data_IF_397761599971
#
_entry.id   IF_397761599971
#
_cell.length_a   1.000
_cell.length_b   1.000
_cell.length_c   1.000
_cell.angle_alpha   90.00
_cell.angle_beta   90.00
_cell.angle_gamma   90.00
#
_symmetry.space_group_name_H-M   'P 1'
#
loop_
_entity.id
_entity.type
_entity.pdbx_description
1 polymer ?
#
# COMPACT_ATOMS: atom_id res chain seq x y z
N UNK A 1 33.07 10.28 -1.25
CA UNK A 1 32.06 11.20 -1.12
C UNK A 1 31.01 9.80 -0.98
N UNK A 2 30.33 9.46 0.11
CA UNK A 2 28.85 8.98 0.42
C UNK A 2 28.22 9.18 -0.41
N UNK A 3 27.73 8.10 -1.29
CA UNK A 3 26.28 7.96 -2.28
C UNK A 3 25.29 8.06 -1.55
N UNK A 4 24.95 9.15 -0.93
CA UNK A 4 23.71 9.76 -0.69
C UNK A 4 22.70 9.37 -1.25
N UNK A 5 22.01 8.07 -1.82
CA UNK A 5 21.07 7.39 -2.68
C UNK A 5 20.18 7.52 -1.27
N UNK A 6 18.78 8.22 -2.09
CA UNK A 6 17.83 9.03 -1.00
C UNK A 6 17.24 7.93 -1.21
N UNK A 7 16.96 7.02 0.37
CA UNK A 7 16.13 5.56 0.75
C UNK A 7 15.13 5.83 0.29
N UNK A 8 14.87 4.76 -0.48
CA UNK A 8 13.30 4.52 -1.34
C UNK A 8 12.24 3.73 -0.45
N UNK A 9 10.98 3.49 -0.38
CA UNK A 9 10.23 2.69 0.24
C UNK A 9 9.37 2.73 -0.70
N UNK A 10 8.95 1.30 -0.48
CA UNK A 10 7.90 0.37 -1.00
C UNK A 10 6.85 0.58 0.33
N UNK A 11 5.32 0.74 -0.15
CA UNK A 11 4.81 1.07 1.11
C UNK A 11 2.92 0.52 0.56
N UNK A 12 3.39 -1.37 1.24
CA UNK A 12 1.71 -1.66 0.87
C UNK A 12 0.87 -2.09 2.31
N UNK A 13 -0.15 -1.68 2.29
CA UNK A 13 -1.35 -1.67 2.50
C UNK A 13 -2.60 -2.15 2.70
N UNK A 14 -2.90 -2.77 3.65
CA UNK A 14 -4.00 -3.69 3.56
C UNK A 14 -5.25 -2.72 4.00
N UNK A 15 -5.96 -2.52 3.47
CA UNK A 15 -7.49 -1.15 3.56
C UNK A 15 -8.50 -2.03 4.41
N UNK A 16 -8.91 -3.29 4.87
CA UNK A 16 -9.79 -3.96 5.94
C UNK A 16 -9.03 -3.91 6.86
N UNK A 17 -7.86 -3.52 7.30
CA UNK A 17 -7.05 -3.41 8.64
C UNK A 17 -6.52 -2.44 9.21
N UNK A 18 -6.44 -1.19 7.79
CA UNK A 18 -5.78 0.23 8.30
C UNK A 18 -7.38 1.09 8.31
N UNK A 19 -7.53 1.88 9.09
CA UNK A 19 -8.59 3.42 8.95
C UNK A 19 -7.99 4.17 8.00
N UNK A 20 -8.75 4.49 6.56
CA UNK A 20 -8.37 5.71 5.27
C UNK A 20 -7.90 6.77 6.01
N UNK A 21 -8.52 7.39 7.78
CA UNK A 21 -8.07 8.29 8.26
C UNK A 21 -6.59 8.36 8.69
N UNK A 22 -5.81 7.47 8.66
CA UNK A 22 -4.78 7.35 9.11
C UNK A 22 -3.79 7.22 8.21
N UNK A 23 -4.03 7.45 6.97
CA UNK A 23 -2.67 7.29 5.46
C UNK A 23 -2.31 8.22 5.64
N UNK A 24 -2.63 9.47 5.52
CA UNK A 24 -2.24 10.84 5.43
C UNK A 24 -0.65 10.86 6.41
N UNK A 25 -0.70 11.00 7.47
CA UNK A 25 -0.34 10.83 8.54
C UNK A 25 0.81 9.66 8.11
N UNK A 26 0.30 8.36 8.24
CA UNK A 26 1.44 7.72 8.13
C UNK A 26 2.65 7.55 7.24
N UNK A 27 1.94 8.36 5.78
CA UNK A 27 2.50 8.82 5.16
C UNK A 27 3.67 9.65 4.66
N UNK A 28 3.10 11.31 5.68
CA UNK A 28 3.87 11.84 5.87
C UNK A 28 5.11 11.49 6.84
N UNK A 29 4.81 10.58 7.61
CA UNK A 29 5.79 10.49 8.52
C UNK A 29 7.10 9.59 7.76
N UNK A 30 6.72 8.12 6.56
CA UNK A 30 7.67 7.81 5.78
C UNK A 30 8.28 9.00 5.39
N UNK A 31 7.94 10.09 4.68
CA UNK A 31 8.21 10.97 3.78
C UNK A 31 9.60 11.50 4.23
N UNK A 32 9.63 11.38 5.73
CA UNK A 32 10.55 12.49 6.64
C UNK A 32 12.42 11.26 6.67
N UNK A 33 12.37 10.46 6.42
CA UNK A 33 13.56 8.77 6.08
C UNK A 33 13.92 8.56 4.64
N UNK A 34 12.73 9.32 3.81
CA UNK A 34 13.33 8.90 2.72
C UNK A 34 11.80 9.24 1.47
N UNK A 35 11.73 8.31 0.39
CA UNK A 35 10.97 8.83 -0.68
C UNK A 35 10.01 7.24 -0.77
N UNK A 36 9.12 7.56 -0.62
CA UNK A 36 7.71 6.52 -1.19
C UNK A 36 6.94 6.48 -2.22
N UNK A 37 8.44 5.35 -3.29
CA UNK A 37 8.03 5.45 -4.65
C UNK A 37 7.47 4.64 -4.94
N UNK A 38 6.88 3.44 -4.38
CA UNK A 38 5.53 2.42 -4.54
C UNK A 38 4.54 2.82 -3.20
N UNK A 39 3.93 3.00 -3.77
CA UNK A 39 2.19 3.35 -2.51
C UNK A 39 1.31 2.11 -3.31
N UNK A 40 0.82 0.83 -2.63
CA UNK A 40 -0.50 0.35 -3.23
C UNK A 40 -1.16 0.02 -1.58
N UNK A 41 -2.34 -0.68 -2.11
CA UNK A 41 -3.38 -0.24 -1.21
C UNK A 41 -4.15 -1.55 -1.48
N UNK A 42 -4.88 -2.68 -0.48
CA UNK A 42 -4.96 -4.20 -1.19
C UNK A 42 -6.35 -3.90 -0.33
N UNK A 43 -7.49 -4.06 -1.13
CA UNK A 43 -9.00 -4.56 -0.63
C UNK A 43 -10.10 -5.00 -1.91
N UNK A 44 -10.93 -5.33 -1.08
CA UNK A 44 -12.07 -5.60 -2.30
C UNK A 44 -13.11 -5.09 -2.47
N UNK A 45 -12.79 -3.86 -3.82
CA UNK A 45 -13.38 -2.39 -3.52
C UNK A 45 -14.59 -2.75 -4.28
N UNK A 46 -15.30 -3.83 -4.38
CA UNK A 46 -16.59 -3.63 -4.94
C UNK A 46 -17.35 -4.05 -3.08
N UNK A 47 -17.25 -4.13 -1.88
CA UNK A 47 -16.98 -4.18 -0.88
C UNK A 47 -17.80 -2.39 -0.38
N UNK A 48 -18.57 -2.05 -0.13
CA UNK A 48 -19.25 -0.77 0.80
C UNK A 48 -17.74 -0.41 1.75
N UNK A 49 -17.53 -1.15 2.80
CA UNK A 49 -16.38 -0.97 3.81
C UNK A 49 -15.10 -0.29 3.53
N UNK A 50 -14.92 -0.54 2.42
CA UNK A 50 -13.70 0.57 1.51
C UNK A 50 -14.60 1.58 0.65
N UNK A 51 -15.41 1.68 0.82
CA UNK A 51 -15.47 3.22 0.19
C UNK A 51 -14.79 4.47 0.74
N UNK A 52 -14.67 4.70 1.74
CA UNK A 52 -13.88 5.69 2.24
C UNK A 52 -12.52 5.95 1.91
N UNK A 53 -11.84 5.20 1.71
CA UNK A 53 -11.15 5.04 0.63
C UNK A 53 -10.62 5.76 -0.24
N UNK A 54 -11.59 6.53 -1.18
CA UNK A 54 -11.91 6.37 -2.35
C UNK A 54 -11.27 8.20 -2.53
N UNK A 55 -11.44 8.57 -1.89
CA UNK A 55 -11.19 10.09 -1.91
C UNK A 55 -9.45 10.40 -1.59
N UNK A 56 -9.05 9.19 -1.09
CA UNK A 56 -7.77 9.72 0.17
C UNK A 56 -6.37 8.84 -1.13
N UNK A 57 -7.38 7.96 -1.91
CA UNK A 57 -5.99 7.66 -3.28
C UNK A 57 -5.45 8.06 -3.46
N UNK A 58 -6.81 9.49 -4.36
CA UNK A 58 -5.90 9.89 -5.37
C UNK A 58 -5.07 11.20 -5.07
N UNK A 59 -5.59 12.08 -3.25
CA UNK A 59 -5.05 12.81 -3.03
C UNK A 59 -3.33 12.34 -2.58
N UNK A 60 -3.44 11.50 -2.37
CA UNK A 60 -2.14 10.62 -1.60
C UNK A 60 -1.51 9.63 -2.99
N UNK A 61 -1.81 9.99 -4.03
CA UNK A 61 -1.15 8.92 -5.57
C UNK A 61 -1.05 7.53 -5.02
N UNK A 62 -2.16 6.67 -4.32
CA UNK A 62 -1.84 5.48 -4.05
C UNK A 62 -2.87 4.57 -5.12
N UNK A 63 -2.18 3.74 -5.50
CA UNK A 63 -2.94 2.56 -6.54
C UNK A 63 -3.25 1.63 -5.92
N UNK A 64 -4.42 1.69 -6.37
CA UNK A 64 -5.86 0.15 -5.58
C UNK A 64 -5.09 -1.13 -6.17
N UNK A 65 -5.26 -1.70 -5.74
CA UNK A 65 -5.36 -3.29 -6.02
C UNK A 65 -6.31 -4.01 -5.83
N UNK A 66 -7.12 -4.94 -6.83
CA UNK A 66 -8.21 -5.31 -6.31
C UNK A 66 -8.13 -6.76 -5.83
N UNK A 67 -8.36 -7.25 -4.79
CA UNK A 67 -8.17 -8.76 -4.12
C UNK A 67 -9.91 -8.84 -3.95
N UNK A 68 -10.34 -9.89 -4.76
CA UNK A 68 -11.43 -10.31 -4.42
C UNK A 68 -11.39 -11.43 -3.16
N UNK A 69 -12.08 -11.43 -2.05
CA UNK A 69 -12.36 -12.12 -0.91
C UNK A 69 -13.36 -13.22 -1.09
N UNK A 70 -13.38 -14.03 -2.40
CA UNK A 70 -14.14 -15.26 -2.05
C UNK A 70 -14.82 -15.86 -0.49
N UNK A 71 -14.14 -15.50 0.43
CA UNK A 71 -14.66 -16.10 1.79
C UNK A 71 -14.38 -15.10 2.98
N UNK A 72 -14.81 -14.94 4.31
CA UNK A 72 -14.52 -14.26 5.37
C UNK A 72 -13.17 -14.98 6.15
N UNK A 73 -12.40 -14.60 6.54
CA UNK A 73 -11.56 -15.34 7.40
C UNK A 73 -10.41 -16.29 6.55
N UNK A 74 -10.37 -16.00 4.92
CA UNK A 74 -8.82 -16.61 4.64
C UNK A 74 -8.00 -15.86 3.86
N UNK A 75 -6.73 -15.98 4.28
CA UNK A 75 -5.54 -15.01 3.92
C UNK A 75 -5.73 -15.01 2.09
N UNK A 76 -6.15 -14.41 1.60
CA UNK A 76 -5.76 -13.97 -0.04
C UNK A 76 -5.46 -12.67 0.00
N UNK A 77 -5.59 -12.15 0.72
CA UNK A 77 -5.42 -10.65 1.10
C UNK A 77 -3.64 -10.64 1.01
N UNK A 78 -3.39 -11.14 2.32
CA UNK A 78 -1.67 -11.51 2.73
C UNK A 78 -1.17 -12.01 1.46
N UNK A 79 -1.83 -13.15 1.03
CA UNK A 79 -1.08 -13.89 -0.05
C UNK A 79 -0.38 -13.13 -1.10
N UNK A 80 -1.36 -12.20 -1.87
CA UNK A 80 -1.23 -11.24 -2.87
C UNK A 80 -0.33 -10.07 -2.41
N UNK A 81 -0.47 -9.91 -1.40
CA UNK A 81 0.61 -8.98 -0.56
C UNK A 81 1.86 -9.00 -0.73
N UNK A 82 1.85 -10.52 -0.09
CA UNK A 82 2.97 -11.02 -0.19
C UNK A 82 3.96 -11.74 -1.43
N UNK A 83 3.13 -11.66 -2.13
CA UNK A 83 3.86 -12.23 -3.70
C UNK A 83 4.10 -10.39 -4.35
N UNK A 84 3.44 -9.57 -4.37
CA UNK A 84 3.48 -8.40 -4.69
C UNK A 84 4.61 -7.72 -4.11
N UNK A 85 5.23 -8.05 -2.77
CA UNK A 85 6.30 -7.53 -2.02
C UNK A 85 7.32 -8.27 -2.54
N UNK A 86 7.43 -9.07 -2.85
CA UNK A 86 8.67 -10.29 -3.36
C UNK A 86 8.91 -10.06 -4.72
N UNK A 87 7.65 -9.46 -5.49
CA UNK A 87 8.11 -8.71 -6.98
C UNK A 87 8.58 -7.80 -6.78
N UNK A 88 8.55 -6.56 -6.22
CA UNK A 88 8.96 -5.35 -5.73
C UNK A 88 10.35 -5.21 -5.32
N UNK A 89 10.66 -6.53 -4.16
CA UNK A 89 12.23 -6.41 -3.77
C UNK A 89 12.84 -7.37 -5.37
N UNK A 90 12.67 -8.40 -5.85
CA UNK A 90 13.48 -9.27 -6.93
C UNK A 90 13.63 -7.83 -8.36
N UNK A 91 12.64 -7.13 -8.59
CA UNK A 91 12.85 -6.25 -9.27
C UNK A 91 13.81 -4.95 -9.81
N UNK A 92 13.83 -4.86 -8.26
CA UNK A 92 14.81 -3.75 -8.01
C UNK A 92 14.36 -2.45 -8.10
N UNK A 93 13.19 -2.43 -8.29
CA UNK A 93 12.47 -0.90 -8.19
C UNK A 93 12.65 -0.11 -6.97
N UNK A 94 13.81 -0.12 -5.63
CA UNK A 94 13.96 -0.06 -4.94
C UNK A 94 15.52 0.32 -4.79
#
# INVERSE_FOLDING_TARGET
>A
MKNNSELRFAVLIDAENVPYSNVKGILEEIAKYGIPTIKRIYADWTKPNVSGWKGVLLENAITPIQQYSYTSGKNSSDSAMIIDAMDILYNEKV
#
